data_IF_208905812322
#
_entry.id   IF_208905812322
#
_cell.length_a   1.000
_cell.length_b   1.000
_cell.length_c   1.000
_cell.angle_alpha   90.00
_cell.angle_beta   90.00
_cell.angle_gamma   90.00
#
_symmetry.space_group_name_H-M   'P 1'
#
loop_
_entity.id
_entity.type
_entity.pdbx_description
1 polymer ?
#
# COMPACT_ATOMS: atom_id res chain seq x y z
N UNK A 1 -22.48 18.73 20.04
CA UNK A 1 -23.95 18.09 19.18
C UNK A 1 -23.43 17.47 18.11
N UNK A 2 -22.49 17.82 17.71
CA UNK A 2 -22.24 17.57 15.98
C UNK A 2 -21.61 16.19 15.93
N UNK A 3 -21.52 14.96 16.71
CA UNK A 3 -20.81 14.01 16.28
C UNK A 3 -22.07 12.76 16.41
N UNK A 4 -23.07 13.25 16.78
CA UNK A 4 -24.36 12.13 16.64
C UNK A 4 -24.45 12.29 15.28
N UNK A 5 -24.41 13.29 14.44
CA UNK A 5 -24.75 13.54 13.07
C UNK A 5 -24.01 12.51 11.95
N UNK A 6 -23.12 12.72 12.30
CA UNK A 6 -22.57 11.23 11.33
C UNK A 6 -21.86 10.11 11.98
N UNK A 7 -22.30 9.44 13.09
CA UNK A 7 -22.03 8.89 13.10
C UNK A 7 -21.68 7.28 12.37
N UNK A 8 -22.51 7.25 11.33
CA UNK A 8 -22.34 6.33 10.18
C UNK A 8 -21.20 6.53 9.45
N UNK A 9 -20.45 7.21 9.15
CA UNK A 9 -19.75 7.60 8.89
C UNK A 9 -18.17 7.32 10.02
N UNK A 10 -18.26 7.47 10.48
CA UNK A 10 -17.57 7.31 11.53
C UNK A 10 -17.17 5.83 12.12
N UNK A 11 -18.46 4.96 12.11
CA UNK A 11 -18.46 3.42 12.20
C UNK A 11 -18.00 2.77 10.95
N UNK A 12 -18.18 3.43 9.83
CA UNK A 12 -17.54 3.10 8.22
C UNK A 12 -16.21 3.31 8.21
N UNK A 13 -15.89 4.13 8.76
CA UNK A 13 -14.26 4.12 8.91
C UNK A 13 -13.56 3.73 9.93
N UNK A 14 -14.14 3.67 10.85
CA UNK A 14 -13.44 3.16 11.93
C UNK A 14 -13.26 1.18 11.48
N UNK A 15 -14.86 0.59 10.80
CA UNK A 15 -14.16 -1.11 10.04
C UNK A 15 -13.24 -1.13 9.32
N UNK A 16 -13.51 0.61 8.11
CA UNK A 16 -12.36 0.20 6.82
C UNK A 16 -10.95 0.31 7.22
N UNK A 17 -10.53 0.69 8.36
CA UNK A 17 -9.69 1.22 8.91
C UNK A 17 -8.92 -0.30 9.79
N UNK A 18 -9.90 -0.50 10.34
CA UNK A 18 -9.58 -2.05 10.51
C UNK A 18 -9.40 -3.34 9.96
N UNK A 19 -10.29 -3.01 9.30
CA UNK A 19 -10.20 -4.51 8.15
C UNK A 19 -9.17 -4.38 7.34
N UNK A 20 -9.16 -2.95 6.69
CA UNK A 20 -7.32 -2.50 5.76
C UNK A 20 -6.13 -2.90 6.65
N UNK A 21 -6.02 -2.36 7.82
CA UNK A 21 -4.66 -2.39 8.54
C UNK A 21 -4.46 -4.42 9.29
N UNK A 22 -6.22 -5.08 9.55
CA UNK A 22 -5.54 -6.25 9.65
C UNK A 22 -5.50 -6.61 8.08
N UNK A 23 -5.77 -6.88 6.66
CA UNK A 23 -5.42 -6.93 5.44
C UNK A 23 -3.73 -6.71 4.95
N UNK A 24 -3.09 -5.76 5.91
CA UNK A 24 -1.68 -5.11 5.32
C UNK A 24 -0.90 -5.72 6.43
N UNK A 25 -1.52 -6.49 7.42
CA UNK A 25 -0.78 -7.28 8.57
C UNK A 25 -0.33 -8.39 8.32
N UNK A 26 -1.70 -9.17 7.89
CA UNK A 26 -1.78 -10.26 7.66
C UNK A 26 -1.39 -10.90 6.13
N UNK A 27 -1.40 -9.83 4.94
CA UNK A 27 -0.93 -10.34 3.66
C UNK A 27 0.53 -10.16 3.72
N UNK A 28 1.26 -11.41 4.04
CA UNK A 28 2.91 -10.71 3.18
C UNK A 28 3.44 -9.82 2.53
N UNK A 29 4.42 -9.32 3.11
CA UNK A 29 5.19 -8.28 1.92
C UNK A 29 5.07 -8.73 0.76
N UNK A 30 5.05 -7.97 -0.51
CA UNK A 30 5.69 -8.56 -1.61
C UNK A 30 4.53 -9.07 -2.50
N UNK A 31 3.63 -10.01 -1.92
CA UNK A 31 2.59 -11.06 -2.92
C UNK A 31 1.72 -9.95 -3.31
N UNK A 32 1.23 -8.99 -2.86
CA UNK A 32 0.28 -8.74 -3.43
C UNK A 32 0.82 -7.84 -5.01
N UNK A 33 0.39 -7.98 -6.48
CA UNK A 33 0.70 -7.54 -7.49
C UNK A 33 0.83 -6.23 -7.61
N UNK A 34 2.43 -5.98 -8.32
CA UNK A 34 3.16 -4.81 -8.27
C UNK A 34 3.64 -4.34 -7.67
N UNK A 35 3.15 -4.71 -6.07
CA UNK A 35 3.71 -4.10 -4.24
C UNK A 35 5.12 -3.86 -3.94
N UNK A 36 6.03 -5.05 -4.73
CA UNK A 36 7.30 -4.61 -5.06
C UNK A 36 8.19 -3.88 -5.41
N UNK A 37 7.28 -3.86 -6.52
CA UNK A 37 8.01 -2.50 -7.79
C UNK A 37 7.53 -1.11 -7.65
N UNK A 38 6.27 -1.10 -6.82
CA UNK A 38 5.80 0.10 -6.14
C UNK A 38 6.86 0.77 -5.18
N UNK A 39 7.30 -0.44 -4.25
CA UNK A 39 8.06 0.14 -2.97
C UNK A 39 9.62 0.20 -3.47
N UNK A 40 10.41 -0.69 -4.55
CA UNK A 40 11.33 -0.34 -4.84
C UNK A 40 11.89 0.78 -5.44
N UNK A 41 10.51 1.04 -6.45
CA UNK A 41 10.59 3.20 -6.76
C UNK A 41 10.82 3.88 -5.43
N UNK A 42 9.89 3.51 -3.95
CA UNK A 42 10.35 4.60 -3.17
C UNK A 42 11.55 4.50 -2.91
N UNK A 43 12.11 3.12 -2.87
CA UNK A 43 13.24 2.98 -2.08
C UNK A 43 14.46 3.88 -2.90
N UNK A 44 14.43 3.74 -4.31
CA UNK A 44 15.19 4.47 -5.48
C UNK A 44 15.12 6.00 -4.90
N UNK A 45 14.06 6.58 -4.84
CA UNK A 45 13.77 7.58 -4.53
C UNK A 45 14.69 7.96 -3.02
N UNK A 46 14.27 7.67 -2.13
CA UNK A 46 15.12 7.24 -0.49
C UNK A 46 16.57 7.77 -0.62
N UNK A 47 17.13 6.34 -1.63
CA UNK A 47 18.24 6.21 -1.75
C UNK A 47 19.28 7.67 -2.56
N UNK A 48 18.39 8.20 -3.29
CA UNK A 48 18.69 9.79 -4.23
C UNK A 48 19.15 9.88 -5.26
N UNK A 49 18.91 8.74 -6.33
CA UNK A 49 18.93 8.46 -7.60
C UNK A 49 18.06 9.21 -8.21
N UNK A 50 17.09 10.17 -7.68
CA UNK A 50 16.30 10.81 -8.22
C UNK A 50 14.71 10.22 -9.13
N UNK A 51 14.35 11.33 -10.04
CA UNK A 51 13.23 10.86 -10.78
C UNK A 51 13.61 9.27 -12.07
N UNK A 52 12.75 8.92 -12.24
CA UNK A 52 12.88 7.66 -12.88
C UNK A 52 13.47 8.19 -14.48
N UNK A 53 14.30 7.80 -15.50
CA UNK A 53 14.63 8.55 -16.58
C UNK A 53 14.52 7.33 -17.79
N UNK A 54 13.98 7.54 -18.73
CA UNK A 54 13.93 6.32 -19.73
C UNK A 54 15.54 5.24 -19.68
N UNK A 55 16.39 6.07 -19.48
CA UNK A 55 17.75 5.10 -19.10
C UNK A 55 17.66 4.20 -18.57
N UNK A 56 16.69 3.92 -17.06
CA UNK A 56 16.75 2.94 -16.34
C UNK A 56 15.68 2.10 -16.14
N UNK A 57 14.61 2.29 -17.73
CA UNK A 57 13.90 1.49 -18.11
C UNK A 57 14.77 0.30 -18.32
N UNK A 58 14.05 -1.34 -17.52
CA UNK A 58 14.10 -2.36 -17.59
C UNK A 58 16.03 -2.46 -16.85
N UNK A 59 16.32 -1.44 -15.94
CA UNK A 59 17.84 -2.19 -15.45
C UNK A 59 17.16 -1.71 -13.81
N UNK A 60 16.79 -0.75 -13.57
CA UNK A 60 16.28 -0.04 -12.31
C UNK A 60 15.13 -1.31 -11.57
N UNK A 61 14.72 -1.55 -10.64
CA UNK A 61 14.44 -2.43 -9.45
C UNK A 61 12.80 -2.53 -9.37
N UNK A 62 12.13 -1.17 -9.95
CA UNK A 62 11.09 -0.76 -10.35
C UNK A 62 10.07 -1.39 -11.19
N UNK A 63 10.79 -1.74 -12.16
CA UNK A 63 9.98 -2.17 -13.41
C UNK A 63 9.66 -1.05 -14.56
N UNK A 64 7.89 -1.27 -14.94
CA UNK A 64 7.53 -0.45 -15.75
C UNK A 64 7.02 0.44 -14.21
N UNK A 65 6.63 0.34 -13.26
CA UNK A 65 6.31 1.09 -12.01
C UNK A 65 7.01 3.11 -12.57
N UNK A 66 8.11 3.14 -12.57
CA UNK A 66 8.79 4.15 -12.91
C UNK A 66 8.39 5.40 -13.53
N UNK A 67 7.27 4.70 -14.71
CA UNK A 67 6.80 5.09 -15.22
C UNK A 67 5.45 6.31 -15.28
N UNK A 68 5.03 5.55 -13.71
CA UNK A 68 3.82 6.14 -13.09
C UNK A 68 4.69 7.44 -12.41
N UNK A 69 2.85 8.54 -12.20
CA UNK A 69 3.06 9.71 -12.02
C UNK A 69 3.63 9.47 -10.07
N UNK A 70 5.44 10.65 -10.14
CA UNK A 70 5.66 10.31 -9.25
C UNK A 70 5.35 10.87 -7.44
N UNK A 71 4.00 11.35 -7.59
CA UNK A 71 3.44 12.04 -6.21
C UNK A 71 3.34 11.27 -5.18
N UNK A 72 2.53 10.37 -5.26
CA UNK A 72 2.60 8.85 -4.15
C UNK A 72 3.97 8.17 -3.82
N UNK A 73 4.91 7.98 -4.64
CA UNK A 73 6.00 7.77 -4.57
C UNK A 73 7.46 8.55 -3.72
N UNK A 74 7.28 9.97 -4.10
CA UNK A 74 7.72 11.47 -3.42
C UNK A 74 7.30 11.47 -1.80
N UNK A 75 5.98 11.16 -1.59
CA UNK A 75 5.34 11.05 -0.42
C UNK A 75 5.49 10.10 0.10
N UNK A 76 5.36 9.01 0.13
CA UNK A 76 6.36 7.47 0.80
C UNK A 76 7.61 7.75 0.89
N UNK A 77 8.64 8.21 0.39
CA UNK A 77 10.00 8.13 0.49
C UNK A 77 9.80 9.23 1.55
N UNK A 78 9.40 10.47 1.50
CA UNK A 78 9.53 11.29 2.11
C UNK A 78 9.34 10.65 3.73
N UNK A 79 8.19 9.76 4.19
CA UNK A 79 7.99 9.39 4.86
C UNK A 79 8.79 8.07 5.77
N UNK A 80 9.08 7.51 4.79
CA UNK A 80 10.54 6.14 5.07
C UNK A 80 11.85 6.48 4.75
N UNK A 81 12.41 7.97 4.46
CA UNK A 81 13.87 8.51 4.66
C UNK A 81 14.72 8.29 5.56
N UNK A 82 14.38 8.04 6.69
CA UNK A 82 14.69 7.95 8.13
C UNK A 82 15.18 6.65 9.03
N UNK A 83 14.82 5.66 7.53
CA UNK A 83 14.77 3.86 8.21
C UNK A 83 15.41 3.07 7.13
N UNK A 84 16.75 3.36 7.85
CA UNK A 84 17.68 2.04 7.50
C UNK A 84 17.49 1.03 6.38
N UNK A 85 17.31 1.07 5.25
CA UNK A 85 16.85 -0.09 4.07
C UNK A 85 18.04 -1.25 3.68
N UNK A 86 19.45 -0.78 4.52
CA UNK A 86 20.64 -1.98 4.21
C UNK A 86 20.45 -3.10 4.11
N UNK A 87 19.14 -3.59 4.48
CA UNK A 87 18.57 -5.00 4.49
C UNK A 87 18.27 -5.38 3.31
N UNK A 88 17.90 -4.75 2.07
CA UNK A 88 17.37 -4.53 1.42
C UNK A 88 17.59 -6.05 0.59
N UNK A 89 18.36 -6.84 0.08
CA UNK A 89 18.84 -8.04 -0.26
C UNK A 89 18.45 -8.87 0.47
N UNK A 90 18.72 -8.94 2.14
CA UNK A 90 18.01 -10.15 2.19
C UNK A 90 16.27 -10.06 2.56
N UNK A 91 15.43 -8.86 2.70
CA UNK A 91 14.53 -8.94 2.64
C UNK A 91 13.96 -8.77 1.18
N UNK A 92 14.41 -8.46 -0.02
CA UNK A 92 13.29 -8.30 -1.14
C UNK A 92 14.00 -9.60 -2.01
N UNK A 93 13.13 -10.95 -1.31
CA UNK A 93 13.88 -11.79 -2.06
C UNK A 93 13.01 -12.76 -2.95
N UNK A 94 13.65 -12.56 -4.05
CA UNK A 94 11.99 -13.43 -4.67
C UNK A 94 12.48 -14.97 -4.53
N UNK A 95 11.60 -15.99 -4.86
CA UNK A 95 11.17 -17.15 -4.61
C UNK A 95 11.38 -18.01 -6.22
N UNK A 96 12.46 -18.78 -6.34
CA UNK A 96 13.14 -19.03 -7.51
C UNK A 96 12.38 -20.26 -7.67
N UNK A 97 11.75 -21.04 -7.30
CA UNK A 97 10.45 -21.73 -7.21
C UNK A 97 9.17 -21.45 -7.80
N UNK A 98 8.91 -20.35 -7.79
CA UNK A 98 7.09 -19.75 -7.69
C UNK A 98 7.21 -19.72 -8.90
N UNK A 99 5.67 -20.68 -8.55
CA UNK A 99 4.83 -20.94 -9.74
C UNK A 99 3.39 -19.98 -10.36
N UNK A 100 4.15 -18.52 -10.46
CA UNK A 100 3.24 -17.87 -10.81
C UNK A 100 2.46 -17.35 -11.73
N UNK A 101 1.38 -17.32 -12.28
CA UNK A 101 0.37 -18.13 -13.55
C UNK A 101 0.43 -19.48 -14.28
N UNK A 102 0.65 -20.52 -13.06
CA UNK A 102 0.96 -21.74 -13.08
C UNK A 102 -0.84 -22.16 -12.51
N UNK A 103 -1.45 -22.14 -13.24
CA UNK A 103 -2.61 -22.46 -12.59
C UNK A 103 -2.93 -24.31 -11.94
N UNK A 104 -2.79 -25.08 -12.57
CA UNK A 104 -1.99 -26.31 -13.07
C UNK A 104 -0.99 -27.14 -11.47
N UNK A 105 -0.23 -25.67 -11.63
CA UNK A 105 0.67 -26.05 -10.30
C UNK A 105 0.19 -25.90 -8.76
N UNK A 106 0.18 -27.71 -8.16
CA UNK A 106 0.09 -27.63 -7.04
C UNK A 106 0.32 -26.70 -5.69
N UNK A 107 1.10 -25.91 -5.77
CA UNK A 107 2.42 -25.49 -5.05
C UNK A 107 2.88 -24.20 -5.16
N UNK A 108 4.02 -23.82 -3.98
CA UNK A 108 4.68 -22.46 -4.77
C UNK A 108 3.82 -21.45 -5.04
N UNK A 109 2.82 -20.84 -4.58
CA UNK A 109 2.27 -19.69 -5.25
C UNK A 109 3.07 -18.38 -4.75
N UNK A 110 3.67 -18.85 -3.75
CA UNK A 110 4.50 -17.14 -2.93
C UNK A 110 5.43 -16.70 -4.87
N UNK A 111 5.44 -15.55 -4.66
CA UNK A 111 6.01 -14.62 -5.12
C UNK A 111 7.54 -14.49 -4.72
N UNK A 112 7.18 -14.90 -3.35
CA UNK A 112 8.70 -13.95 -2.92
C UNK A 112 8.81 -14.91 -1.72
N UNK A 113 10.06 -15.39 -0.60
CA UNK A 113 11.01 -15.94 -0.17
C UNK A 113 11.04 -15.19 1.00
N UNK A 114 9.80 -15.58 2.09
CA UNK A 114 9.54 -14.96 3.52
C UNK A 114 10.60 -15.84 4.45
N UNK A 115 10.52 -14.96 5.43
CA UNK A 115 11.71 -15.50 6.75
C UNK A 115 11.80 -14.74 7.67
N UNK A 116 12.60 -15.15 8.48
CA UNK A 116 13.05 -14.32 10.41
C UNK A 116 12.30 -12.80 9.86
N UNK A 117 13.08 -11.92 8.63
CA UNK A 117 13.07 -10.89 8.43
C UNK A 117 11.78 -9.99 8.67
N UNK A 118 10.65 -10.94 8.20
CA UNK A 118 9.33 -10.59 8.27
C UNK A 118 8.55 -9.91 9.72
N UNK A 119 9.03 -11.14 10.88
CA UNK A 119 8.85 -11.04 11.57
C UNK A 119 8.64 -9.73 12.83
N UNK A 120 7.29 -9.34 13.23
CA UNK A 120 7.33 -8.20 14.46
C UNK A 120 8.95 -8.63 15.47
N UNK A 121 9.42 -7.29 16.01
CA UNK A 121 9.47 -6.00 15.84
C UNK A 121 9.62 -5.83 13.99
N UNK A 122 9.08 -5.49 13.22
CA UNK A 122 9.61 -4.68 11.91
C UNK A 122 11.15 -4.12 11.98
N UNK A 123 11.51 -4.38 11.32
CA UNK A 123 13.03 -3.04 10.98
C UNK A 123 13.48 -3.01 9.13
N UNK A 124 14.36 -2.09 9.11
CA UNK A 124 14.44 -1.57 7.57
C UNK A 124 13.43 -1.69 6.59
N UNK A 125 13.49 -2.67 5.47
CA UNK A 125 12.91 -2.90 4.77
C UNK A 125 11.24 -3.07 5.01
N UNK A 126 11.23 -4.33 6.03
CA UNK A 126 9.58 -4.30 5.90
C UNK A 126 9.21 -3.37 7.01
N UNK A 127 9.80 -2.62 8.07
CA UNK A 127 9.08 -1.51 8.65
C UNK A 127 8.64 -0.01 7.19
N UNK A 128 9.67 -0.02 6.56
CA UNK A 128 9.32 1.11 5.45
C UNK A 128 8.22 0.57 4.86
N UNK A 129 8.29 -0.73 4.16
CA UNK A 129 7.02 -1.09 3.18
C UNK A 129 5.54 -1.11 4.17
N UNK A 130 5.69 -1.62 4.97
CA UNK A 130 4.46 -1.50 6.47
C UNK A 130 4.20 0.16 6.12
N UNK A 131 4.85 1.07 6.44
CA UNK A 131 4.47 2.20 6.65
C UNK A 131 3.88 2.81 5.01
N UNK A 132 4.48 2.41 4.00
CA UNK A 132 3.83 2.72 2.72
C UNK A 132 2.45 2.42 2.67
N UNK A 133 2.36 0.86 3.22
CA UNK A 133 0.84 0.24 3.39
C UNK A 133 0.15 1.29 3.81
N UNK A 134 0.36 1.28 5.53
CA UNK A 134 0.04 2.49 6.75
C UNK A 134 -0.81 3.61 5.16
N UNK A 135 0.55 4.34 4.39
CA UNK A 135 -0.14 5.86 3.99
C UNK A 135 -1.18 5.56 3.20
N UNK A 136 -1.09 4.03 2.29
CA UNK A 136 -2.63 3.65 1.10
C UNK A 136 -3.62 3.84 1.68
N UNK A 137 -3.59 3.42 3.37
CA UNK A 137 -4.48 2.98 4.12
C UNK A 137 -5.02 4.27 4.54
N UNK A 138 -4.50 5.51 4.76
CA UNK A 138 -4.83 6.61 4.93
C UNK A 138 -5.36 7.12 3.79
N UNK A 139 -4.79 7.13 2.42
CA UNK A 139 -5.28 7.74 1.37
C UNK A 139 -6.61 7.38 1.13
N UNK A 140 -6.86 5.97 1.21
CA UNK A 140 -8.19 5.09 1.02
C UNK A 140 -9.26 5.69 1.89
N UNK A 141 -8.94 6.33 3.26
CA UNK A 141 -9.92 6.82 4.31
C UNK A 141 -9.88 8.08 3.92
N UNK A 142 -9.43 9.04 3.35
CA UNK A 142 -9.52 10.33 2.68
C UNK A 142 -10.68 9.86 1.68
N UNK A 143 -10.33 9.15 0.81
CA UNK A 143 -11.07 8.60 -0.54
C UNK A 143 -12.77 8.83 0.07
N UNK A 144 -12.67 7.67 1.28
CA UNK A 144 -14.27 7.30 1.69
C UNK A 144 -14.77 8.52 2.46
N UNK A 145 -13.89 9.26 3.07
CA UNK A 145 -14.81 10.49 3.61
C UNK A 145 -14.96 11.88 2.47
N UNK A 146 -14.34 11.51 1.38
CA UNK A 146 -14.22 12.94 0.30
C UNK A 146 -15.49 12.07 -0.39
N UNK A 147 -15.54 10.88 -0.96
CA UNK A 147 -17.15 10.18 -1.24
C UNK A 147 -18.15 10.20 -0.07
N UNK A 148 -18.37 10.29 0.74
CA UNK A 148 -19.51 10.81 1.71
C UNK A 148 -19.90 12.53 1.46
N UNK A 149 -19.01 13.28 1.69
CA UNK A 149 -18.90 14.78 1.31
C UNK A 149 -19.44 15.25 0.34
N UNK A 150 -18.80 14.67 -0.68
CA UNK A 150 -19.52 14.71 -2.50
C UNK A 150 -20.72 13.85 -2.25
N UNK A 151 -21.54 12.90 -1.90
CA UNK A 151 -22.53 12.40 -1.88
C UNK A 151 -23.52 13.87 -1.00
N UNK A 152 -23.06 14.04 -0.33
CA UNK A 152 -24.03 14.57 0.46
C UNK A 152 -24.20 16.25 0.13
N UNK A 153 -22.95 16.36 -0.62
CA UNK A 153 -22.85 18.00 -1.19
C UNK A 153 -24.12 17.90 -2.26
N UNK A 154 -24.72 16.57 -2.92
CA UNK A 154 -25.02 16.69 -4.74
C UNK A 154 -26.57 16.53 -3.73
N UNK A 155 -26.93 15.66 -2.62
CA UNK A 155 -28.13 14.91 -2.35
C UNK A 155 -28.78 15.39 -1.50
N UNK A 156 -27.73 16.17 -0.52
CA UNK A 156 -28.42 16.62 1.00
C UNK A 156 -29.15 15.54 1.76
N UNK A 157 -28.79 14.63 1.68
CA UNK A 157 -29.15 13.21 1.74
C UNK A 157 -28.33 12.25 3.10
N UNK A 158 -28.00 11.77 4.28
CA UNK A 158 -27.17 11.41 4.45
C UNK A 158 -27.20 9.85 4.35
N UNK A 159 -28.29 9.22 4.55
CA UNK A 159 -28.16 7.84 4.25
C UNK A 159 -27.35 7.71 2.86
N UNK A 160 -27.76 8.20 1.90
CA UNK A 160 -27.83 7.91 0.64
C UNK A 160 -25.56 8.32 0.59
N UNK A 161 -25.55 9.27 1.15
CA UNK A 161 -24.13 9.51 1.61
C UNK A 161 -23.06 8.51 2.47
N UNK A 162 -23.81 7.88 3.48
CA UNK A 162 -23.29 6.50 3.94
C UNK A 162 -23.33 5.75 2.99
N UNK A 163 -24.28 5.34 2.12
CA UNK A 163 -24.44 4.24 1.17
C UNK A 163 -23.56 4.03 0.30
N UNK A 164 -23.17 5.94 -0.30
CA UNK A 164 -21.71 5.38 -1.18
C UNK A 164 -21.07 5.53 -0.55
N UNK A 165 -20.65 5.76 0.66
CA UNK A 165 -19.37 5.69 1.87
C UNK A 165 -19.18 4.33 2.19
N UNK A 166 -19.78 3.41 2.17
CA UNK A 166 -20.27 1.91 2.09
C UNK A 166 -19.39 1.45 1.26
N UNK A 167 -20.10 1.36 0.05
CA UNK A 167 -19.70 1.33 -1.45
C UNK A 167 -18.12 1.29 -1.90
N UNK A 168 -17.56 2.38 -1.55
CA UNK A 168 -16.66 2.41 -1.81
C UNK A 168 -15.06 2.17 -0.89
N UNK A 169 -15.76 1.85 0.43
CA UNK A 169 -15.14 1.33 1.49
C UNK A 169 -14.82 -0.26 1.57
N UNK A 170 -15.57 -0.74 1.00
CA UNK A 170 -15.87 -2.40 1.33
C UNK A 170 -16.46 -3.06 -0.14
#
# INVERSE_FOLDING_TARGET
MRLRTHFPLALILALYLLTAAAYSVINPLFESPDEVWHYEYVRWLVEGQGLPRPEDVGRAPWHQEGSQPPLYYLSAAGLTALIPTDNAADAIRYNPHAAIGQPDAFGNKNMMAHGQFDRWPWRGVVLAAHLARFFSILLGAVTVVSTYGAAYAIFAHKNVSALAAVLVAF
#
